data_IF_850126168316
#
_entry.id   IF_850126168316
#
_cell.length_a   1.000
_cell.length_b   1.000
_cell.length_c   1.000
_cell.angle_alpha   90.00
_cell.angle_beta   90.00
_cell.angle_gamma   90.00
#
_symmetry.space_group_name_H-M   'P 1'
#
loop_
_entity.id
_entity.type
_entity.pdbx_description
1 polymer ?
#
# COMPACT_ATOMS: atom_id res chain seq x y z
N UNK A 1 56.68 -49.11 -35.17
CA UNK A 1 56.08 -49.29 -36.63
C UNK A 1 54.94 -49.85 -36.07
N UNK A 2 53.27 -49.57 -36.00
CA UNK A 2 52.10 -50.41 -35.94
C UNK A 2 51.27 -49.66 -36.41
N UNK A 3 50.76 -49.54 -37.76
CA UNK A 3 49.12 -49.24 -37.84
C UNK A 3 48.43 -49.89 -37.81
N UNK A 4 46.82 -48.95 -37.87
CA UNK A 4 45.54 -49.90 -38.37
C UNK A 4 45.04 -49.77 -36.93
N UNK A 5 43.53 -49.40 -37.02
CA UNK A 5 42.40 -49.11 -37.73
C UNK A 5 41.27 -48.68 -36.89
N UNK A 6 40.53 -47.62 -37.09
CA UNK A 6 38.96 -47.68 -37.12
C UNK A 6 38.22 -47.72 -35.47
N UNK A 7 37.83 -46.23 -35.86
CA UNK A 7 36.21 -45.67 -35.37
C UNK A 7 35.49 -46.53 -34.42
N UNK A 8 35.21 -45.56 -33.59
CA UNK A 8 33.62 -45.17 -33.10
C UNK A 8 33.22 -45.19 -31.62
N UNK A 9 32.49 -43.85 -31.80
CA UNK A 9 31.23 -43.75 -30.77
C UNK A 9 31.22 -43.44 -29.29
N UNK A 10 30.69 -42.53 -29.27
CA UNK A 10 29.65 -42.11 -27.65
C UNK A 10 30.22 -41.28 -26.66
N UNK A 11 30.07 -39.56 -27.20
CA UNK A 11 29.74 -38.98 -26.47
C UNK A 11 29.57 -39.38 -24.63
N UNK A 12 29.83 -38.32 -24.49
CA UNK A 12 29.93 -37.92 -22.67
C UNK A 12 29.41 -36.83 -21.86
N UNK A 13 28.55 -36.65 -21.72
CA UNK A 13 27.72 -35.79 -21.23
C UNK A 13 28.75 -35.04 -20.23
N UNK A 14 28.26 -32.71 -21.08
CA UNK A 14 28.37 -31.91 -19.76
C UNK A 14 26.77 -32.12 -19.53
N UNK A 15 26.42 -32.53 -17.81
CA UNK A 15 25.28 -32.26 -17.27
C UNK A 15 25.47 -30.70 -17.01
N UNK A 16 25.71 -29.64 -16.99
CA UNK A 16 24.89 -28.92 -16.74
C UNK A 16 23.79 -28.79 -15.96
N UNK A 17 23.59 -28.92 -14.80
CA UNK A 17 22.47 -29.17 -14.22
C UNK A 17 21.88 -27.93 -13.83
N UNK A 18 21.21 -26.87 -14.35
CA UNK A 18 20.77 -25.70 -14.33
C UNK A 18 19.46 -26.70 -12.97
N UNK A 19 20.05 -26.42 -12.03
CA UNK A 19 18.78 -26.21 -10.96
C UNK A 19 17.91 -24.93 -11.45
N UNK A 20 17.47 -24.52 -12.24
CA UNK A 20 16.03 -23.63 -12.00
C UNK A 20 15.21 -24.00 -11.52
N UNK A 21 15.67 -22.98 -9.74
CA UNK A 21 15.00 -23.03 -8.62
C UNK A 21 13.64 -22.21 -9.14
N UNK A 22 12.84 -22.91 -9.35
CA UNK A 22 11.24 -22.47 -9.24
C UNK A 22 10.53 -22.20 -7.97
N UNK A 23 10.79 -20.42 -7.79
CA UNK A 23 9.99 -20.26 -7.01
C UNK A 23 8.34 -20.29 -7.09
N UNK A 24 7.73 -20.90 -6.68
CA UNK A 24 6.57 -20.99 -6.74
C UNK A 24 5.75 -20.05 -5.95
N UNK A 25 5.97 -18.99 -6.88
CA UNK A 25 4.48 -17.86 -6.85
C UNK A 25 3.51 -18.27 -5.99
N UNK A 26 3.12 -17.70 -4.72
CA UNK A 26 1.91 -17.97 -4.26
C UNK A 26 1.17 -16.84 -5.08
N UNK A 27 -0.52 -17.18 -5.36
CA UNK A 27 -0.91 -16.49 -5.49
C UNK A 27 -1.55 -15.60 -4.82
N UNK A 28 -1.40 -14.25 -4.89
CA UNK A 28 -2.12 -12.87 -4.58
C UNK A 28 -3.37 -13.00 -3.80
N UNK A 29 -3.50 -12.69 -2.47
CA UNK A 29 -4.97 -12.88 -1.77
C UNK A 29 -5.54 -11.11 -2.09
N UNK A 30 -6.96 -11.08 -2.23
CA UNK A 30 -7.54 -9.61 -2.65
C UNK A 30 -8.20 -9.05 -0.84
N UNK A 31 -8.30 -8.69 -0.36
CA UNK A 31 -8.94 -8.03 0.84
C UNK A 31 -9.49 -6.71 0.76
N UNK A 32 -10.72 -6.56 0.92
CA UNK A 32 -11.41 -5.44 0.88
C UNK A 32 -12.13 -5.14 2.29
N UNK A 33 -11.67 -4.11 2.47
CA UNK A 33 -12.16 -3.48 3.78
C UNK A 33 -12.79 -1.69 3.57
N UNK A 34 -13.71 -1.08 4.63
CA UNK A 34 -14.05 0.27 5.09
C UNK A 34 -12.99 0.59 5.68
N UNK A 35 -12.79 1.73 5.57
CA UNK A 35 -12.18 2.36 6.47
C UNK A 35 -12.70 3.56 7.18
N UNK A 36 -12.30 3.82 8.23
CA UNK A 36 -12.74 5.37 8.77
C UNK A 36 -11.51 5.98 9.88
N UNK A 37 -11.09 7.27 9.55
CA UNK A 37 -10.48 7.33 10.74
C UNK A 37 -10.18 9.24 10.95
N UNK A 38 -9.20 9.47 12.06
CA UNK A 38 -9.45 11.11 11.87
C UNK A 38 -7.90 11.24 11.88
N UNK A 39 -7.39 12.81 11.45
CA UNK A 39 -5.68 13.14 11.78
C UNK A 39 -5.82 13.91 13.06
N UNK A 40 -4.29 13.50 13.23
CA UNK A 40 -3.62 13.22 14.87
C UNK A 40 -2.38 14.45 14.69
N UNK A 41 -1.64 14.68 13.36
CA UNK A 41 -0.76 15.37 12.59
C UNK A 41 -0.81 15.65 11.65
N UNK A 42 -0.46 17.34 11.86
CA UNK A 42 -0.31 17.68 10.72
C UNK A 42 0.50 18.57 10.45
N UNK A 43 1.00 18.84 8.88
CA UNK A 43 2.15 20.02 8.62
C UNK A 43 1.38 20.52 7.26
N UNK A 44 2.30 21.76 6.35
CA UNK A 44 1.73 21.55 5.07
C UNK A 44 2.37 20.46 4.14
N UNK A 45 3.20 19.61 4.28
CA UNK A 45 3.29 18.78 3.19
C UNK A 45 3.17 17.29 4.23
N UNK A 46 2.12 16.93 4.97
CA UNK A 46 2.65 15.81 5.94
C UNK A 46 1.22 15.35 6.60
N UNK A 47 0.45 14.68 6.36
CA UNK A 47 -1.18 14.08 7.17
C UNK A 47 -0.57 12.80 7.97
N UNK A 48 -1.05 13.10 9.26
CA UNK A 48 -1.18 11.23 9.98
C UNK A 48 -2.60 10.86 10.52
N UNK A 49 -2.97 10.06 9.93
CA UNK A 49 -4.44 9.44 10.53
C UNK A 49 -4.68 8.03 11.11
N UNK A 50 -5.03 7.86 12.14
CA UNK A 50 -5.58 6.66 12.58
C UNK A 50 -6.87 6.31 12.32
N UNK A 51 -7.35 5.23 12.62
CA UNK A 51 -8.91 4.74 12.51
C UNK A 51 -9.13 2.88 12.50
N UNK A 52 -9.98 2.90 12.04
CA UNK A 52 -10.16 1.17 12.01
C UNK A 52 -10.91 1.28 10.66
N UNK A 53 -10.70 -0.42 10.56
CA UNK A 53 -11.26 -1.23 8.94
C UNK A 53 -12.03 -2.17 9.63
N UNK A 54 -12.80 -2.53 8.47
CA UNK A 54 -13.62 -3.30 8.61
C UNK A 54 -14.36 -3.93 7.36
N UNK A 55 -13.93 -5.46 7.36
CA UNK A 55 -14.35 -6.08 6.13
C UNK A 55 -13.56 -7.71 6.03
N UNK A 56 -13.09 -7.90 5.37
CA UNK A 56 -11.73 -9.08 5.11
C UNK A 56 -10.67 -8.91 6.52
N UNK A 57 -10.24 -7.95 6.49
CA UNK A 57 -9.23 -7.71 7.61
C UNK A 57 -9.17 -6.15 8.84
N UNK A 58 -10.58 -6.76 9.38
CA UNK A 58 -10.84 -5.50 10.71
C UNK A 58 -9.96 -5.55 11.20
N UNK A 59 -9.81 -4.27 11.71
CA UNK A 59 -8.59 -3.86 13.04
C UNK A 59 -8.22 -2.18 13.26
N UNK A 60 -7.36 -2.00 13.82
CA UNK A 60 -7.03 -0.47 13.53
C UNK A 60 -5.60 -0.65 12.96
N UNK A 61 -5.79 0.68 12.30
CA UNK A 61 -4.47 1.14 11.18
C UNK A 61 -4.35 2.98 11.87
N UNK A 62 -2.93 3.07 11.36
CA UNK A 62 -2.42 4.24 11.28
C UNK A 62 -1.68 4.36 9.60
N UNK A 63 -1.73 5.38 9.14
CA UNK A 63 -0.93 6.11 8.23
C UNK A 63 -0.49 7.67 8.27
N UNK A 64 0.40 7.12 7.85
CA UNK A 64 1.14 8.88 7.56
C UNK A 64 1.63 8.94 6.32
N UNK A 65 0.85 10.18 5.35
CA UNK A 65 0.89 10.78 4.20
C UNK A 65 1.62 11.97 3.93
N UNK A 66 2.73 11.90 3.33
CA UNK A 66 3.63 13.06 2.48
C UNK A 66 2.80 13.74 1.80
N UNK A 67 3.04 14.52 0.94
CA UNK A 67 2.24 15.29 -0.01
C UNK A 67 2.76 16.89 -0.19
N UNK A 68 2.34 17.51 -1.32
CA UNK A 68 2.64 18.95 -1.57
C UNK A 68 2.11 19.64 -1.18
N UNK A 69 1.84 21.16 -0.72
CA UNK A 69 1.10 21.90 -0.32
C UNK A 69 -0.50 21.66 -1.00
N UNK A 70 -1.63 21.36 0.14
CA UNK A 70 -2.86 21.45 0.10
C UNK A 70 -3.73 22.36 -0.43
N UNK A 71 -3.48 23.03 -1.92
CA UNK A 71 -3.59 24.55 -2.18
C UNK A 71 -4.56 24.31 -3.93
N UNK A 72 -5.08 24.16 -4.00
CA UNK A 72 -6.36 23.27 -3.60
C UNK A 72 -6.23 21.74 -2.97
N UNK A 73 -5.30 21.39 -4.22
CA UNK A 73 -5.25 19.99 -4.61
C UNK A 73 -3.89 19.74 -3.81
N UNK A 74 -3.77 17.96 -3.88
CA UNK A 74 -1.98 18.06 -3.32
C UNK A 74 -1.92 16.85 -3.98
N UNK A 75 -0.64 16.23 -4.99
CA UNK A 75 -0.16 15.41 -4.87
C UNK A 75 0.60 14.54 -3.91
N UNK A 76 0.18 13.24 -4.03
CA UNK A 76 0.80 11.97 -2.74
C UNK A 76 2.28 12.21 -3.14
N UNK A 77 3.28 11.91 -2.54
CA UNK A 77 4.90 11.62 -2.56
C UNK A 77 5.41 10.77 -1.69
N UNK A 78 4.78 10.37 -0.95
CA UNK A 78 5.06 9.44 -0.34
C UNK A 78 4.06 9.06 1.25
N UNK A 79 4.55 7.87 1.86
CA UNK A 79 3.77 7.92 3.32
C UNK A 79 4.27 6.22 3.33
N UNK A 80 3.36 5.61 4.21
CA UNK A 80 2.86 4.13 4.61
C UNK A 80 1.89 4.18 5.95
N UNK A 81 1.77 2.91 5.77
CA UNK A 81 0.27 2.34 6.61
C UNK A 81 0.70 1.18 7.47
N UNK A 82 0.32 0.84 8.52
CA UNK A 82 -0.04 0.00 9.08
C UNK A 82 -1.57 -0.44 9.77
N UNK A 83 -2.03 -1.71 9.34
CA UNK A 83 -3.27 -2.56 10.04
C UNK A 83 -2.72 -3.24 10.94
N UNK A 84 -3.26 -3.12 11.96
CA UNK A 84 -2.92 -4.53 13.05
C UNK A 84 -4.40 -5.22 13.28
N UNK A 85 -4.25 -6.36 12.45
CA UNK A 85 -5.33 -7.44 12.34
C UNK A 85 -5.70 -9.23 12.63
N UNK A 86 -6.24 -9.84 12.72
CA UNK A 86 -6.30 -11.09 12.46
C UNK A 86 -6.40 -12.05 11.25
N UNK A 87 -5.15 -12.16 10.89
CA UNK A 87 -4.95 -13.57 9.91
C UNK A 87 -5.21 -14.56 10.16
N UNK A 88 -5.81 -15.85 9.95
CA UNK A 88 -5.89 -17.10 10.09
C UNK A 88 -5.84 -17.67 12.02
N UNK A 89 -6.64 -16.76 12.38
CA UNK A 89 -6.42 -16.31 13.89
C UNK A 89 -5.37 -16.26 14.46
N UNK A 90 -4.24 -15.92 13.92
CA UNK A 90 -2.85 -15.12 14.00
C UNK A 90 -3.06 -13.76 14.06
N UNK A 91 -3.06 -12.78 15.38
CA UNK A 91 -2.38 -11.15 15.02
C UNK A 91 -1.19 -11.02 14.29
N UNK A 92 -1.49 -9.90 13.30
CA UNK A 92 -0.52 -9.67 12.43
C UNK A 92 -0.94 -8.13 11.88
N UNK A 93 0.26 -7.80 11.98
CA UNK A 93 0.48 -6.45 11.16
C UNK A 93 0.92 -6.51 9.94
N UNK A 94 0.00 -5.64 9.07
CA UNK A 94 -0.17 -5.52 7.32
C UNK A 94 0.47 -4.67 7.41
N UNK A 95 2.04 -4.26 6.68
CA UNK A 95 2.14 -2.71 6.55
C UNK A 95 2.40 -2.87 5.10
N UNK A 96 2.77 -1.50 4.64
CA UNK A 96 2.91 -0.98 3.47
C UNK A 96 3.84 0.47 3.35
N UNK A 97 4.18 1.31 1.95
CA UNK A 97 5.25 2.04 2.21
C UNK A 97 4.78 2.75 0.84
N UNK A 98 5.87 4.03 0.55
CA UNK A 98 5.90 4.28 -0.98
C UNK A 98 4.57 5.00 -1.39
N UNK A 99 3.96 5.60 -0.75
CA UNK A 99 2.61 6.30 -1.09
C UNK A 99 2.45 6.99 -2.64
N UNK A 100 1.78 6.62 -3.54
CA UNK A 100 1.89 7.73 -4.21
C UNK A 100 0.06 7.96 -4.66
N UNK A 101 -0.50 8.91 -5.37
CA UNK A 101 -2.04 9.33 -5.33
C UNK A 101 -2.13 10.82 -5.67
N UNK A 102 -3.35 11.28 -5.30
CA UNK A 102 -3.84 12.74 -5.21
C UNK A 102 -4.72 12.94 -4.29
N UNK A 103 -5.55 14.06 -3.49
CA UNK A 103 -6.21 14.51 -3.20
C UNK A 103 -6.62 15.67 -3.96
N UNK A 104 -8.13 15.83 -4.25
CA UNK A 104 -8.39 16.65 -5.00
C UNK A 104 -9.81 17.44 -3.98
N UNK A 105 -9.67 18.32 -4.08
CA UNK A 105 -11.02 19.44 -3.25
C UNK A 105 -12.24 18.82 -4.81
N UNK A 106 -12.95 18.48 -3.98
CA UNK A 106 -14.69 18.60 -4.45
C UNK A 106 -15.82 18.95 -3.62
N UNK A 107 -15.69 19.81 -2.78
CA UNK A 107 -16.69 20.90 -2.15
C UNK A 107 -15.95 21.82 -0.98
N UNK A 108 -16.18 22.95 -1.12
CA UNK A 108 -15.77 23.85 0.07
C UNK A 108 -15.20 24.83 -0.28
N UNK A 109 -15.14 25.83 0.30
CA UNK A 109 -13.64 27.15 -0.07
C UNK A 109 -12.66 27.29 1.44
N UNK A 110 -11.95 29.04 1.22
CA UNK A 110 -11.24 28.65 2.36
C UNK A 110 -12.07 29.29 3.85
N UNK A 111 -12.91 29.16 4.00
CA UNK A 111 -13.47 29.61 5.10
C UNK A 111 -14.43 28.36 5.32
N UNK A 112 -15.14 27.68 4.92
CA UNK A 112 -16.05 26.63 4.81
C UNK A 112 -15.62 25.47 5.09
N UNK A 113 -16.44 24.53 5.77
CA UNK A 113 -16.21 23.03 5.36
C UNK A 113 -15.84 22.82 4.10
N UNK A 114 -14.42 21.68 3.91
CA UNK A 114 -14.04 20.92 2.96
C UNK A 114 -13.89 19.62 2.76
N UNK A 115 -14.65 19.07 1.38
CA UNK A 115 -14.09 18.10 1.08
C UNK A 115 -13.67 17.56 0.08
N UNK A 116 -12.35 16.72 0.60
CA UNK A 116 -11.46 16.64 -0.79
C UNK A 116 -11.86 14.89 -1.14
N UNK A 117 -11.91 14.47 -2.64
CA UNK A 117 -11.55 12.89 -3.12
C UNK A 117 -10.02 12.72 -2.59
N UNK A 118 -10.30 11.25 -2.07
CA UNK A 118 -8.65 11.03 -1.65
C UNK A 118 -8.66 9.86 -2.65
N UNK A 119 -7.40 9.55 -3.26
CA UNK A 119 -7.17 8.41 -4.20
C UNK A 119 -5.63 8.12 -3.74
N UNK A 120 -4.49 7.05 -3.30
CA UNK A 120 -3.95 7.04 -2.99
C UNK A 120 -3.21 5.09 -3.04
N UNK A 121 -2.69 4.79 -3.52
CA UNK A 121 -1.85 3.75 -3.82
C UNK A 121 -0.39 3.53 -2.89
N UNK A 122 -0.19 2.05 -2.17
CA UNK A 122 1.00 2.58 -1.05
C UNK A 122 1.31 0.43 -1.92
N UNK A 123 2.58 0.74 -1.68
CA UNK A 123 3.29 -0.61 -2.05
C UNK A 123 4.14 -1.09 -1.27
N UNK A 124 4.84 -2.43 -1.46
CA UNK A 124 5.64 -3.10 -0.52
C UNK A 124 4.72 -3.74 0.67
N UNK A 125 3.06 -4.29 0.25
CA UNK A 125 2.06 -4.64 1.28
C UNK A 125 2.02 -5.82 1.83
N UNK A 126 2.59 -5.76 2.39
CA UNK A 126 2.29 -7.23 3.26
C UNK A 126 2.15 -7.65 4.78
N UNK A 127 2.33 -8.98 5.31
CA UNK A 127 2.85 -9.30 6.87
C UNK A 127 4.00 -8.91 7.17
N UNK A 128 3.90 -8.09 8.17
CA UNK A 128 5.40 -7.58 8.71
C UNK A 128 6.51 -6.54 8.11
N UNK A 129 5.85 -6.16 7.00
CA UNK A 129 6.16 -4.67 5.85
C UNK A 129 7.56 -5.53 4.89
N UNK A 130 7.52 -6.79 4.82
CA UNK A 130 8.11 -6.62 3.53
C UNK A 130 7.43 -7.73 2.65
N UNK A 131 6.44 -7.09 2.11
CA UNK A 131 5.29 -7.65 1.12
C UNK A 131 6.04 -7.14 -0.21
N UNK A 132 5.49 -7.66 -1.12
CA UNK A 132 5.46 -7.13 -2.41
C UNK A 132 4.16 -6.84 -2.99
N UNK A 133 3.09 -6.75 -2.86
CA UNK A 133 1.43 -6.99 -2.83
C UNK A 133 1.35 -5.03 -2.93
N UNK A 134 0.55 -4.56 -2.89
CA UNK A 134 -0.39 -2.80 -2.86
C UNK A 134 -1.39 -3.30 -2.18
N UNK A 135 -1.62 -1.96 -1.92
CA UNK A 135 -2.59 -1.53 -1.38
C UNK A 135 -3.44 -0.06 -1.93
N UNK A 136 -4.78 0.07 -2.09
CA UNK A 136 -5.44 0.94 -3.39
C UNK A 136 -6.53 1.36 -2.22
N UNK A 137 -6.40 2.94 -1.60
CA UNK A 137 -7.57 3.68 -1.00
C UNK A 137 -8.20 4.79 -1.81
N UNK A 138 -9.67 4.40 -2.08
CA UNK A 138 -10.39 5.68 -2.32
C UNK A 138 -11.32 6.09 -1.30
N UNK A 139 -11.33 7.48 -1.36
CA UNK A 139 -12.40 7.92 -0.23
C UNK A 139 -12.54 9.30 0.01
N UNK A 140 -12.78 10.25 1.00
CA UNK A 140 -12.94 11.38 1.18
C UNK A 140 -12.49 11.79 2.43
N UNK A 141 -11.71 12.34 2.53
CA UNK A 141 -11.20 13.46 3.65
C UNK A 141 -12.41 14.99 3.90
N UNK A 142 -12.47 15.02 5.12
CA UNK A 142 -13.15 16.46 5.36
C UNK A 142 -12.44 17.11 6.35
N UNK A 143 -12.49 18.20 5.96
CA UNK A 143 -11.81 19.23 6.86
C UNK A 143 -13.32 19.78 7.55
N UNK A 144 -13.43 20.17 8.45
CA UNK A 144 -13.99 20.85 9.75
C UNK A 144 -13.43 22.26 9.80
N UNK A 145 -14.07 23.26 9.53
CA UNK A 145 -13.17 24.93 9.68
C UNK A 145 -14.15 25.43 10.51
N UNK A 146 -13.14 26.26 11.23
CA UNK A 146 -13.89 26.93 12.16
C UNK A 146 -13.01 28.05 11.98
N UNK A 147 -13.87 29.69 12.48
CA UNK A 147 -12.82 31.44 11.98
C UNK A 147 -11.76 31.00 11.12
N UNK A 148 -12.26 30.58 9.70
CA UNK A 148 -11.26 30.39 8.19
C UNK A 148 -9.95 29.26 8.97
N UNK A 149 -9.97 28.38 9.84
CA UNK A 149 -8.51 27.52 10.61
C UNK A 149 -9.39 25.90 10.44
N UNK A 150 -8.60 25.17 9.85
CA UNK A 150 -8.91 23.85 9.89
C UNK A 150 -8.91 23.27 11.61
N UNK A 151 -10.11 22.53 11.82
CA UNK A 151 -10.12 22.16 13.44
C UNK A 151 -10.11 21.00 13.86
N UNK A 152 -10.50 20.59 12.86
CA UNK A 152 -10.72 18.99 12.91
C UNK A 152 -10.59 18.11 11.47
N UNK A 153 -10.17 17.04 10.89
CA UNK A 153 -9.95 16.20 9.71
C UNK A 153 -10.63 15.14 9.84
N UNK A 154 -11.62 14.58 9.17
CA UNK A 154 -11.83 12.82 8.95
C UNK A 154 -11.51 12.56 7.88
N UNK A 155 -11.49 10.82 7.84
CA UNK A 155 -10.63 10.51 6.33
C UNK A 155 -11.88 9.29 6.57
N UNK A 156 -12.39 8.66 5.66
CA UNK A 156 -13.36 7.49 5.45
C UNK A 156 -13.93 7.26 3.86
N UNK A 157 -13.39 5.85 3.60
CA UNK A 157 -12.97 5.31 2.10
C UNK A 157 -13.18 3.39 2.23
N UNK A 158 -12.91 3.14 0.90
CA UNK A 158 -12.63 1.99 0.58
C UNK A 158 -11.10 1.58 0.72
N UNK A 159 -10.34 0.55 1.36
CA UNK A 159 -9.01 -0.16 1.36
C UNK A 159 -9.43 -1.22 0.25
N UNK A 160 -8.57 -1.06 -0.54
CA UNK A 160 -7.95 -2.87 -1.50
C UNK A 160 -6.50 -3.25 -1.48
N UNK A 161 -6.49 -4.36 -0.34
CA UNK A 161 -5.37 -4.52 -0.62
C UNK A 161 -5.25 -6.37 -1.27
N UNK A 162 -3.58 -6.53 -2.36
CA UNK A 162 -3.56 -7.68 -2.57
C UNK A 162 -2.06 -8.09 -2.45
N UNK A 163 -1.61 -8.92 -1.62
CA UNK A 163 -0.39 -9.47 -0.99
C UNK A 163 -0.60 -11.46 -0.71
#
# INVERSE_FOLDING_TARGET
>A
MKAMLRLALFVLSALAMTLAGTSAATAATTYKDTVSGEETQWTATQGTFVGTAKGDLPGDWKTTINHTPLTPDATVTGGNFSLNTTMNGSSVTVRGDSATGTVKLKSGTLCTDQQYAVDVTYYHVGPGGKGSGTAHFTGTLTHKVSLCVVVAATVSGNLTMNF
#
